data_IF_072559994991
#
_entry.id   IF_072559994991
#
_cell.length_a   1.000
_cell.length_b   1.000
_cell.length_c   1.000
_cell.angle_alpha   90.00
_cell.angle_beta   90.00
_cell.angle_gamma   90.00
#
_symmetry.space_group_name_H-M   'P 1'
#
loop_
_entity.id
_entity.type
_entity.pdbx_description
1 polymer ?
#
# COMPACT_ATOMS: atom_id res chain seq x y z
N UNK A 1 8.44 5.86 12.93
CA UNK A 1 6.84 7.25 13.04
C UNK A 1 7.09 7.29 14.59
N UNK A 2 6.81 7.90 15.18
CA UNK A 2 6.33 8.04 16.48
C UNK A 2 5.73 9.60 16.85
N UNK A 3 4.22 10.17 17.47
CA UNK A 3 3.90 11.39 17.71
C UNK A 3 3.62 10.98 18.51
N UNK A 4 3.43 12.27 19.49
CA UNK A 4 2.68 12.04 20.55
C UNK A 4 1.09 12.24 20.54
N UNK A 5 0.00 11.38 21.23
CA UNK A 5 -0.92 10.97 20.74
C UNK A 5 -2.21 12.27 21.27
N UNK A 6 -1.61 13.64 20.46
CA UNK A 6 -2.70 14.71 21.08
C UNK A 6 -3.08 15.42 19.65
N UNK A 7 -4.52 15.24 20.33
CA UNK A 7 -5.32 15.86 18.62
C UNK A 7 -5.37 17.45 18.54
N UNK A 8 -4.09 17.84 18.24
CA UNK A 8 -3.80 19.48 18.20
C UNK A 8 -3.70 19.76 16.93
N UNK A 9 -4.72 20.83 16.23
CA UNK A 9 -4.29 21.02 14.90
C UNK A 9 -3.02 21.82 14.31
N UNK A 10 -2.26 21.24 13.86
CA UNK A 10 -0.33 21.44 13.21
C UNK A 10 0.46 20.40 13.77
N UNK A 11 -0.85 19.39 14.94
CA UNK A 11 0.63 18.37 15.03
C UNK A 11 0.86 17.26 14.00
N UNK A 12 2.05 16.19 13.74
CA UNK A 12 1.74 15.60 13.08
C UNK A 12 0.75 14.05 13.70
N UNK A 13 0.20 13.98 14.29
CA UNK A 13 -0.60 13.33 14.61
C UNK A 13 -2.34 13.22 14.05
N UNK A 14 -2.23 14.86 14.47
CA UNK A 14 -3.41 15.44 13.90
C UNK A 14 -3.22 15.05 12.05
N UNK A 15 -2.62 15.62 11.33
CA UNK A 15 -2.46 15.75 10.26
C UNK A 15 -2.71 13.91 10.20
N UNK A 16 -1.62 12.76 10.61
CA UNK A 16 -1.91 11.18 10.23
C UNK A 16 -3.43 10.82 10.42
N UNK A 17 -3.57 11.42 11.80
CA UNK A 17 -4.99 10.64 11.65
C UNK A 17 -6.38 11.43 10.68
N UNK A 18 -5.97 12.71 10.05
CA UNK A 18 -7.12 13.17 9.24
C UNK A 18 -6.94 12.44 7.58
N UNK A 19 -5.50 12.26 7.44
CA UNK A 19 -4.77 11.80 6.44
C UNK A 19 -5.32 10.00 6.62
N UNK A 20 -5.31 9.22 7.58
CA UNK A 20 -5.87 8.15 7.40
C UNK A 20 -7.90 8.22 7.25
N UNK A 21 -8.26 9.07 8.42
CA UNK A 21 -9.88 8.79 7.91
C UNK A 21 -10.27 9.58 6.04
N UNK A 22 -9.14 10.16 5.61
CA UNK A 22 -9.00 10.08 4.12
C UNK A 22 -8.83 8.78 3.18
N UNK A 23 -8.17 7.80 3.79
CA UNK A 23 -7.89 6.96 3.27
C UNK A 23 -8.68 5.94 3.17
N UNK A 24 -9.54 5.63 4.56
CA UNK A 24 -10.04 4.68 4.51
C UNK A 24 -11.87 5.05 4.06
N UNK A 25 -11.80 6.33 3.45
CA UNK A 25 -12.89 7.26 3.07
C UNK A 25 -12.88 6.51 1.71
N UNK A 26 -11.61 6.81 0.80
CA UNK A 26 -11.69 6.29 -0.27
C UNK A 26 -11.43 4.24 -0.80
N UNK A 27 -11.18 3.56 0.61
CA UNK A 27 -11.33 2.45 0.36
C UNK A 27 -12.73 1.93 0.32
N UNK A 28 -13.52 2.79 1.38
CA UNK A 28 -14.68 2.39 1.27
C UNK A 28 -15.64 2.66 -0.10
N UNK A 29 -14.99 3.46 -0.73
CA UNK A 29 -15.35 4.13 -1.87
C UNK A 29 -15.05 3.28 -3.17
N UNK A 30 -13.89 2.62 -2.97
CA UNK A 30 -13.56 1.26 -3.80
C UNK A 30 -13.89 0.23 -3.48
N UNK A 31 -14.56 -0.48 -2.35
CA UNK A 31 -14.86 -1.67 -2.02
C UNK A 31 -16.86 -1.58 -2.88
N UNK A 32 -17.17 -0.43 -2.32
CA UNK A 32 -18.77 -0.15 -2.56
C UNK A 32 -19.06 0.10 -4.48
N UNK A 33 -18.05 0.57 -4.51
CA UNK A 33 -17.79 0.69 -6.12
C UNK A 33 -17.79 -0.28 -7.18
N UNK A 34 -16.80 -1.23 -6.59
CA UNK A 34 -16.44 -2.74 -7.10
C UNK A 34 -17.61 -3.67 -7.10
N UNK A 35 -18.01 -3.61 -5.61
CA UNK A 35 -19.27 -4.48 -5.31
C UNK A 35 -20.69 -4.40 -6.13
N UNK A 36 -20.89 -2.78 -6.19
CA UNK A 36 -21.98 -2.70 -7.15
C UNK A 36 -21.51 -2.66 -8.83
N UNK A 37 -20.52 -3.05 -9.18
CA UNK A 37 -20.57 -2.89 -10.42
C UNK A 37 -19.88 -1.48 -11.21
N UNK A 38 -19.73 -0.33 -10.45
CA UNK A 38 -19.56 0.55 -10.99
C UNK A 38 -18.32 1.14 -11.61
N UNK A 39 -17.03 0.60 -10.39
CA UNK A 39 -15.92 0.70 -10.63
C UNK A 39 -15.79 -0.79 -11.59
N UNK A 40 -14.69 -1.12 -12.56
CA UNK A 40 -14.10 -1.84 -13.25
C UNK A 40 -13.53 -2.96 -12.19
N UNK A 41 -13.31 -4.40 -12.18
CA UNK A 41 -12.45 -4.68 -11.64
C UNK A 41 -11.38 -4.67 -11.84
N UNK A 42 -10.37 -4.87 -11.25
CA UNK A 42 -8.88 -5.45 -11.64
C UNK A 42 -8.26 -6.08 -11.30
N UNK A 43 -7.94 -6.66 -11.88
CA UNK A 43 -6.72 -7.94 -10.76
C UNK A 43 -5.33 -7.20 -10.67
N UNK A 44 -6.11 -6.86 -8.73
CA UNK A 44 -5.30 -6.19 -8.12
C UNK A 44 -5.40 -7.22 -6.32
N UNK A 45 -4.34 -6.55 -5.84
CA UNK A 45 -4.92 -7.14 -4.27
C UNK A 45 -6.07 -6.81 -3.62
N UNK A 46 -6.46 -5.65 -3.74
CA UNK A 46 -8.15 -5.41 -3.13
C UNK A 46 -9.08 -6.41 -3.92
N UNK A 47 -8.94 -6.31 -5.22
CA UNK A 47 -9.58 -7.71 -5.89
C UNK A 47 -9.78 -8.93 -5.37
N UNK A 48 -8.61 -9.65 -5.35
CA UNK A 48 -8.09 -10.91 -4.61
C UNK A 48 -8.70 -10.85 -3.33
N UNK A 49 -9.26 -10.07 -2.19
CA UNK A 49 -9.99 -9.93 -0.82
C UNK A 49 -11.45 -9.67 -1.51
N UNK A 50 -11.81 -8.89 -2.13
CA UNK A 50 -13.11 -9.11 -2.27
C UNK A 50 -13.76 -10.22 -3.23
N UNK A 51 -13.23 -11.14 -3.72
CA UNK A 51 -13.39 -12.28 -4.40
C UNK A 51 -13.97 -13.80 -3.30
N UNK A 52 -13.34 -13.24 -1.96
CA UNK A 52 -13.78 -14.02 -0.78
C UNK A 52 -14.91 -13.81 -0.25
N UNK A 53 -15.63 -13.18 -0.80
CA UNK A 53 -17.42 -12.73 -0.79
C UNK A 53 -17.86 -13.60 -1.16
N UNK A 54 -17.38 -14.94 -2.60
CA UNK A 54 -17.68 -15.58 -2.95
C UNK A 54 -17.67 -17.17 -1.49
N UNK A 55 -16.68 -16.94 -0.92
CA UNK A 55 -16.66 -18.14 -0.17
C UNK A 55 -17.39 -18.16 1.27
N UNK A 56 -17.39 -19.49 1.44
CA UNK A 56 -18.09 -19.85 2.96
C UNK A 56 -18.00 -18.30 4.02
N UNK A 57 -18.99 -18.34 4.56
CA UNK A 57 -19.30 -16.95 5.59
C UNK A 57 -18.18 -16.91 6.39
N UNK A 58 -17.48 -18.34 6.94
CA UNK A 58 -16.60 -18.05 7.82
C UNK A 58 -14.72 -17.85 7.03
N UNK A 59 -14.75 -17.38 6.05
CA UNK A 59 -13.48 -17.24 5.21
C UNK A 59 -13.73 -15.51 4.42
N UNK A 60 -15.02 -15.08 4.46
CA UNK A 60 -15.02 -13.80 4.23
C UNK A 60 -14.73 -12.98 4.94
N UNK A 61 -13.98 -11.60 4.51
CA UNK A 61 -13.49 -10.31 4.85
C UNK A 61 -14.41 -9.39 5.24
N UNK A 62 -14.68 -9.04 6.52
CA UNK A 62 -15.31 -7.68 6.78
C UNK A 62 -14.55 -6.60 5.91
N UNK A 63 -15.57 -5.70 5.76
CA UNK A 63 -14.73 -4.08 5.38
C UNK A 63 -13.65 -3.49 5.92
N UNK A 64 -13.87 -3.60 7.14
CA UNK A 64 -13.08 -3.31 8.45
C UNK A 64 -11.09 -3.99 8.28
N UNK A 65 -11.44 -5.40 8.22
CA UNK A 65 -10.35 -6.10 7.32
C UNK A 65 -9.68 -6.11 6.40
N UNK A 66 -10.60 -5.96 5.36
CA UNK A 66 -10.28 -5.31 4.33
C UNK A 66 -9.08 -4.00 4.19
N UNK A 67 -9.92 -3.18 4.47
CA UNK A 67 -9.67 -1.45 4.42
C UNK A 67 -8.59 -1.52 5.68
N UNK A 68 -8.16 -2.36 6.66
CA UNK A 68 -6.64 -2.59 7.58
C UNK A 68 -5.55 -3.32 6.61
N UNK A 69 -6.17 -4.21 6.19
CA UNK A 69 -4.79 -5.05 5.53
C UNK A 69 -4.14 -4.20 3.86
N UNK A 70 -5.59 -3.08 3.52
CA UNK A 70 -4.66 -2.06 2.55
C UNK A 70 -3.44 -1.27 3.05
N UNK A 71 -3.92 -0.55 4.17
CA UNK A 71 -3.31 0.23 5.17
C UNK A 71 -1.99 -0.31 5.13
N UNK A 72 -2.27 -0.89 5.80
CA UNK A 72 -0.83 -2.33 6.64
C UNK A 72 -0.13 -2.90 5.35
N UNK A 73 -0.82 -2.83 4.28
CA UNK A 73 0.57 -3.39 3.13
C UNK A 73 0.89 -1.78 2.44
N UNK A 74 0.38 -0.53 2.41
CA UNK A 74 0.62 0.84 1.94
C UNK A 74 2.42 0.96 3.22
N UNK A 75 1.63 1.15 4.45
CA UNK A 75 2.59 1.60 5.79
C UNK A 75 3.78 0.79 5.52
N UNK A 76 3.64 -0.69 5.63
CA UNK A 76 4.96 -1.19 5.51
C UNK A 76 5.73 -0.89 4.46
N UNK A 77 5.43 -1.27 3.27
CA UNK A 77 5.86 -0.72 1.70
C UNK A 77 6.71 0.33 1.42
N UNK A 78 5.89 1.16 2.05
CA UNK A 78 6.59 2.78 1.62
C UNK A 78 8.25 2.85 1.84
N UNK A 79 7.96 2.54 3.26
CA UNK A 79 9.53 2.90 3.97
C UNK A 79 10.80 2.08 3.73
N UNK A 80 9.87 0.87 3.72
CA UNK A 80 11.32 -0.46 3.20
C UNK A 80 11.71 -0.40 1.86
N UNK A 81 11.04 -0.64 0.96
CA UNK A 81 10.72 -0.11 -0.22
C UNK A 81 11.95 0.97 -0.31
N UNK A 82 11.14 1.64 -0.30
CA UNK A 82 12.21 3.34 -0.85
C UNK A 82 13.42 3.03 0.13
N UNK A 83 13.89 3.02 1.27
CA UNK A 83 15.18 2.44 1.73
C UNK A 83 16.14 1.29 1.07
N UNK A 84 15.45 0.15 0.26
CA UNK A 84 15.72 -0.78 -0.56
C UNK A 84 16.33 -0.19 -1.64
N UNK A 85 15.52 0.65 -2.18
CA UNK A 85 15.66 1.33 -3.70
C UNK A 85 16.96 2.23 -2.97
N UNK A 86 16.88 3.13 -1.86
CA UNK A 86 18.22 4.00 -2.05
C UNK A 86 19.29 2.97 -1.75
N UNK A 87 19.57 2.36 -1.10
CA UNK A 87 20.89 1.66 -0.60
C UNK A 87 21.12 0.66 -2.11
N UNK A 88 19.89 0.19 -2.66
CA UNK A 88 20.24 -0.34 -4.45
C UNK A 88 21.27 0.59 -5.33
N UNK A 89 20.45 2.18 -5.24
CA UNK A 89 21.17 3.09 -6.15
C UNK A 89 22.55 3.09 -5.45
N UNK A 90 23.23 3.70 -4.40
CA UNK A 90 23.81 3.63 -3.76
C UNK A 90 24.89 2.65 -3.73
N UNK A 91 25.25 1.61 -3.70
CA UNK A 91 25.56 0.13 -4.08
C UNK A 91 26.13 0.09 -5.68
N UNK A 92 25.15 0.63 -6.55
CA UNK A 92 25.26 0.71 -7.87
C UNK A 92 26.46 1.54 -8.51
N UNK A 93 26.30 2.50 -7.85
CA UNK A 93 27.30 3.30 -8.49
C UNK A 93 28.52 3.23 -7.54
N UNK A 94 28.71 3.44 -6.60
CA UNK A 94 30.01 2.58 -6.37
C UNK A 94 30.67 0.94 -6.50
N UNK A 95 29.89 0.65 -7.57
CA UNK A 95 30.31 -0.47 -8.30
C UNK A 95 29.93 -0.58 -9.70
N UNK A 96 30.93 -0.14 -10.03
CA UNK A 96 30.60 0.31 -11.52
C UNK A 96 30.34 -1.25 -12.82
N UNK A 97 31.39 -1.74 -11.99
CA UNK A 97 31.58 -2.87 -12.78
C UNK A 97 29.93 -4.04 -12.59
N UNK A 98 29.74 -4.29 -11.64
CA UNK A 98 27.97 -4.68 -11.21
C UNK A 98 27.25 -4.29 -12.11
N UNK A 99 27.36 -2.40 -12.31
CA UNK A 99 25.98 -1.84 -12.63
C UNK A 99 26.54 -1.84 -14.24
N UNK A 100 27.83 -2.40 -14.91
CA UNK A 100 27.91 -2.45 -16.60
C UNK A 100 27.10 -4.30 -16.69
N UNK A 101 27.83 -4.85 -15.52
CA UNK A 101 26.74 -6.13 -15.87
C UNK A 101 25.28 -6.65 -15.83
N UNK A 102 24.99 -5.48 -15.11
CA UNK A 102 23.31 -5.72 -15.43
C UNK A 102 23.03 -4.70 -16.51
N UNK A 103 23.70 -4.10 -17.25
CA UNK A 103 23.20 -3.05 -18.12
C UNK A 103 23.42 -3.72 -19.07
N UNK A 104 24.32 -4.87 -19.86
CA UNK A 104 24.67 -5.93 -20.55
C UNK A 104 23.13 -6.69 -20.56
N UNK A 105 23.10 -7.61 -19.61
CA UNK A 105 21.69 -8.05 -19.38
C UNK A 105 20.41 -7.69 -19.58
N UNK A 106 20.27 -6.47 -19.31
CA UNK A 106 18.77 -5.86 -19.66
C UNK A 106 19.13 -5.54 -21.56
N UNK A 107 20.08 -5.34 -21.79
CA UNK A 107 20.19 -4.55 -23.09
C UNK A 107 20.47 -5.39 -24.18
N UNK A 108 20.55 -6.82 -23.85
CA UNK A 108 20.40 -8.44 -24.68
C UNK A 108 18.91 -8.67 -24.87
#
# INVERSE_FOLDING_TARGET
>A
MLSFPIMVPGTQYYRGMKARKRLMKTFREMIDGRRSGVLECCEDFLQSMLDRDSYPSNEKLSDSEIMDNLLTLIIAGQSTTAAAMMWCVKFLDENRDVQDRLWVIFHA
#
